data_IF_251412896464
#
_entry.id   IF_251412896464
#
_cell.length_a   1.000
_cell.length_b   1.000
_cell.length_c   1.000
_cell.angle_alpha   90.00
_cell.angle_beta   90.00
_cell.angle_gamma   90.00
#
_symmetry.space_group_name_H-M   'P 1'
#
loop_
_entity.id
_entity.type
_entity.pdbx_description
1 polymer ?
#
# COMPACT_ATOMS: atom_id res chain seq x y z
N UNK A 1 16.16 31.26 -2.48
CA UNK A 1 15.82 30.21 -1.55
C UNK A 1 16.91 28.87 -1.48
N UNK A 2 17.43 28.43 -0.72
CA UNK A 2 18.35 27.34 -0.49
C UNK A 2 17.98 26.37 -1.02
N UNK A 3 18.64 25.61 -2.32
CA UNK A 3 18.85 24.60 -3.06
C UNK A 3 17.65 23.44 -1.86
N UNK A 4 16.52 22.71 -2.57
CA UNK A 4 15.92 22.36 -2.13
C UNK A 4 16.51 20.76 -2.40
N UNK A 5 16.70 19.65 -1.68
CA UNK A 5 16.67 18.01 -1.52
C UNK A 5 15.79 17.68 -2.46
N UNK A 6 16.08 16.62 -3.08
CA UNK A 6 15.18 15.63 -4.12
C UNK A 6 13.95 15.23 -3.71
N UNK A 7 14.55 14.75 -2.40
CA UNK A 7 13.17 14.17 -1.59
C UNK A 7 12.10 15.38 -1.28
N UNK A 8 12.59 16.47 -0.70
CA UNK A 8 11.77 18.18 -0.44
C UNK A 8 11.04 17.91 -1.62
N UNK A 9 11.81 18.04 -3.00
CA UNK A 9 10.50 18.47 -4.66
C UNK A 9 9.53 17.41 -4.53
N UNK A 10 10.25 16.08 -4.27
CA UNK A 10 9.04 15.08 -4.28
C UNK A 10 7.97 15.27 -3.84
N UNK A 11 7.71 15.51 -2.04
CA UNK A 11 6.91 15.32 -1.28
C UNK A 11 6.02 16.59 -1.38
N UNK A 12 6.89 18.02 -1.58
CA UNK A 12 5.90 19.08 -2.48
C UNK A 12 5.31 18.79 -3.29
N UNK A 13 5.54 18.14 -4.41
CA UNK A 13 4.77 17.77 -5.09
C UNK A 13 3.47 16.73 -4.88
N UNK A 14 3.52 16.17 -4.35
CA UNK A 14 1.94 15.06 -3.86
C UNK A 14 1.76 15.68 -2.36
N UNK A 15 2.44 16.72 -1.98
CA UNK A 15 1.45 17.10 -0.72
C UNK A 15 0.18 17.77 -0.82
N UNK A 16 -0.95 17.07 -0.22
CA UNK A 16 -2.50 17.60 -0.59
C UNK A 16 -2.98 18.73 0.86
N UNK A 17 -2.27 18.40 1.79
CA UNK A 17 -2.60 19.08 3.42
C UNK A 17 -1.22 19.60 4.16
N UNK A 18 -1.25 20.55 4.87
CA UNK A 18 -0.18 20.52 6.18
C UNK A 18 0.89 21.45 5.49
N UNK A 19 2.16 21.65 5.98
CA UNK A 19 3.24 22.33 6.12
C UNK A 19 4.74 21.67 6.04
N UNK A 20 5.47 21.70 4.80
CA UNK A 20 6.90 21.47 5.23
C UNK A 20 7.58 21.76 6.10
N UNK A 21 7.62 21.68 7.27
CA UNK A 21 7.76 22.23 8.52
C UNK A 21 8.21 20.99 9.69
N UNK A 22 9.49 20.76 10.21
CA UNK A 22 9.38 19.50 10.85
C UNK A 22 8.83 19.78 12.14
N UNK A 23 8.68 18.29 12.45
CA UNK A 23 7.78 18.30 13.80
C UNK A 23 5.67 18.55 13.45
N UNK A 24 6.01 18.98 12.19
CA UNK A 24 4.15 18.93 11.86
C UNK A 24 3.60 17.90 10.96
N UNK A 25 2.63 17.84 11.28
CA UNK A 25 1.79 16.81 10.79
C UNK A 25 1.74 17.25 8.92
N UNK A 26 1.93 16.45 8.24
CA UNK A 26 1.30 16.84 6.90
C UNK A 26 0.63 15.30 5.99
N UNK A 27 -0.34 16.06 5.13
CA UNK A 27 -0.99 14.69 3.95
C UNK A 27 -0.29 14.59 2.53
N UNK A 28 0.25 13.63 2.26
CA UNK A 28 0.92 13.48 1.14
C UNK A 28 -0.39 12.49 0.46
N UNK A 29 -0.09 12.40 -0.69
CA UNK A 29 -1.42 11.59 -1.93
C UNK A 29 -0.15 10.82 -2.45
N UNK A 30 -0.46 9.28 -1.80
CA UNK A 30 0.19 7.86 -2.19
C UNK A 30 -0.24 7.63 -3.48
N UNK A 31 0.77 7.24 -4.64
CA UNK A 31 0.79 6.83 -5.77
C UNK A 31 0.73 5.35 -5.93
N UNK A 32 1.28 4.89 -5.14
CA UNK A 32 1.09 3.19 -4.90
C UNK A 32 1.39 2.59 -3.73
N UNK A 33 0.64 1.68 -3.68
CA UNK A 33 0.58 0.63 -2.84
C UNK A 33 1.26 -0.80 -3.00
N UNK A 34 2.08 -1.34 -2.29
CA UNK A 34 2.95 -2.21 -2.58
C UNK A 34 2.77 -3.60 -1.39
N UNK A 35 2.38 -4.88 -1.69
CA UNK A 35 2.15 -5.37 -0.69
C UNK A 35 3.06 -6.81 -0.82
N UNK A 36 3.37 -7.57 -0.14
CA UNK A 36 3.76 -8.97 -0.25
C UNK A 36 2.58 -9.81 0.78
N UNK A 37 3.29 -11.00 0.56
CA UNK A 37 2.18 -12.45 1.17
C UNK A 37 2.08 -12.50 2.36
N UNK A 38 3.72 -11.92 3.30
CA UNK A 38 3.39 -12.11 4.46
C UNK A 38 2.74 -11.16 5.27
N UNK A 39 2.43 -10.07 4.63
CA UNK A 39 1.69 -8.36 5.50
C UNK A 39 0.70 -8.46 4.60
N UNK A 40 0.62 -8.82 3.55
CA UNK A 40 -0.80 -8.66 2.61
C UNK A 40 -2.05 -8.97 3.05
N UNK A 41 -2.01 -10.45 3.46
CA UNK A 41 -3.27 -10.86 4.23
C UNK A 41 -3.73 -10.14 5.27
N UNK A 42 -3.52 -9.50 6.34
CA UNK A 42 -3.78 -8.34 7.30
C UNK A 42 -3.93 -7.19 6.63
N UNK A 43 -2.81 -6.83 5.50
CA UNK A 43 -3.38 -5.67 5.06
C UNK A 43 -4.92 -5.37 4.38
N UNK A 44 -5.09 -6.55 3.58
CA UNK A 44 -6.16 -6.50 2.98
C UNK A 44 -7.69 -6.80 3.88
N UNK A 45 -7.22 -7.76 4.91
CA UNK A 45 -8.12 -7.90 6.18
C UNK A 45 -8.59 -6.35 6.70
N UNK A 46 -7.78 -5.62 7.03
CA UNK A 46 -8.28 -4.15 7.24
C UNK A 46 -8.86 -3.62 6.20
N UNK A 47 -8.29 -3.44 5.19
CA UNK A 47 -8.79 -3.06 4.45
C UNK A 47 -10.67 -3.56 3.92
N UNK A 48 -10.76 -3.80 3.69
CA UNK A 48 -12.27 -5.09 4.34
C UNK A 48 -13.07 -4.08 4.81
N UNK A 49 -12.33 -4.01 6.24
CA UNK A 49 -13.03 -3.20 7.70
C UNK A 49 -13.60 -1.63 6.79
N UNK A 50 -12.48 -1.16 6.32
CA UNK A 50 -12.69 0.29 6.06
C UNK A 50 -14.25 0.15 4.99
N UNK A 51 -14.58 -0.44 4.30
CA UNK A 51 -16.32 -0.41 3.53
C UNK A 51 -15.70 0.26 2.67
N UNK A 52 -14.79 0.30 1.51
CA UNK A 52 -14.08 1.24 0.52
C UNK A 52 -14.39 -0.29 -1.08
N UNK A 53 -15.53 0.18 -1.90
CA UNK A 53 -15.48 -0.20 -3.33
C UNK A 53 -14.25 -0.78 -3.83
N UNK A 54 -13.07 0.13 -3.92
CA UNK A 54 -11.80 0.00 -4.68
C UNK A 54 -10.47 0.40 -3.95
N UNK A 55 -9.79 0.07 -4.79
CA UNK A 55 -8.26 1.16 -3.96
C UNK A 55 -8.43 2.31 -5.06
N UNK A 56 -8.08 3.12 -3.81
CA UNK A 56 -8.07 4.78 -4.38
C UNK A 56 -6.14 5.16 -4.78
N UNK A 57 -5.33 4.08 -4.78
CA UNK A 57 -4.17 4.84 -5.28
C UNK A 57 -4.24 4.31 -6.66
N UNK A 58 -3.22 5.05 -7.82
CA UNK A 58 -3.25 4.74 -9.28
C UNK A 58 -2.57 3.20 -9.19
N UNK A 59 -1.74 2.81 -8.49
CA UNK A 59 -0.99 1.07 -8.62
C UNK A 59 -1.14 0.89 -7.20
N UNK A 60 -2.23 -0.58 -7.44
CA UNK A 60 -1.73 -1.92 -6.01
C UNK A 60 -0.84 -2.65 -6.90
N UNK A 61 0.17 -2.77 -6.06
CA UNK A 61 0.75 -4.66 -5.97
C UNK A 61 0.57 -5.52 -5.20
N UNK A 62 -0.17 -6.86 -5.19
CA UNK A 62 0.38 -7.58 -4.78
C UNK A 62 1.33 -8.88 -5.01
N UNK A 63 2.61 -8.89 -3.95
CA UNK A 63 3.31 -9.82 -4.39
C UNK A 63 3.13 -10.94 -3.39
N UNK A 64 3.63 -12.18 -4.12
CA UNK A 64 4.06 -13.63 -3.69
C UNK A 64 4.96 -14.16 -3.70
N UNK A 65 6.17 -14.00 -2.62
CA UNK A 65 7.69 -13.78 -3.07
C UNK A 65 8.20 -14.56 -1.37
N UNK A 66 7.34 -14.47 -0.39
CA UNK A 66 8.20 -14.73 0.79
C UNK A 66 7.61 -16.27 1.17
N UNK A 67 6.27 -16.76 0.69
CA UNK A 67 5.48 -17.67 1.20
C UNK A 67 5.27 -19.23 0.42
N UNK A 68 6.76 -19.05 -0.38
CA UNK A 68 6.38 -19.98 -1.71
C UNK A 68 6.57 -21.66 -1.78
N UNK A 69 7.19 -22.21 -0.45
CA UNK A 69 7.11 -23.17 0.14
C UNK A 69 5.71 -23.29 0.92
N UNK A 70 5.08 -24.10 -0.55
CA UNK A 70 3.45 -24.33 0.50
C UNK A 70 3.17 -26.05 1.36
N UNK A 71 4.51 -25.94 2.27
CA UNK A 71 4.48 -27.36 3.30
C UNK A 71 3.15 -28.01 3.85
N UNK A 72 2.15 -26.79 3.57
CA UNK A 72 0.54 -26.87 4.14
C UNK A 72 -0.36 -26.49 3.60
N UNK A 73 -1.87 -26.19 4.27
CA UNK A 73 -3.04 -25.22 3.45
C UNK A 73 -2.72 -23.92 3.15
N UNK A 74 -2.15 -23.56 4.31
CA UNK A 74 -2.02 -22.06 4.81
C UNK A 74 -1.53 -21.58 3.97
N UNK A 75 -0.24 -20.94 3.39
CA UNK A 75 0.48 -20.76 2.43
C UNK A 75 -0.89 -20.93 1.14
N UNK A 76 -1.12 -21.68 0.99
CA UNK A 76 -2.07 -21.82 -0.45
C UNK A 76 -3.42 -20.81 -0.53
N UNK A 77 -3.79 -21.27 0.67
CA UNK A 77 -5.48 -20.58 1.27
C UNK A 77 -4.97 -18.91 1.20
N UNK A 78 -3.83 -18.65 2.08
CA UNK A 78 -3.54 -17.03 2.03
C UNK A 78 -3.46 -16.73 0.29
N UNK A 79 -2.88 -17.51 -0.55
CA UNK A 79 -2.43 -16.96 -1.91
C UNK A 79 -3.88 -16.52 -2.67
N UNK A 80 -4.68 -17.79 -2.53
CA UNK A 80 -6.12 -17.41 -2.96
C UNK A 80 -6.93 -16.59 -2.13
N UNK A 81 -7.08 -16.21 -1.31
CA UNK A 81 -6.90 -15.19 -0.85
C UNK A 81 -6.37 -14.06 -1.26
N UNK A 82 -5.24 -13.72 -1.40
CA UNK A 82 -4.53 -12.19 -1.84
C UNK A 82 -5.14 -12.49 -3.51
N UNK A 83 -5.25 -13.23 -4.29
CA UNK A 83 -5.73 -13.53 -5.70
C UNK A 83 -7.29 -12.91 -5.51
N UNK A 84 -8.10 -13.46 -4.52
CA UNK A 84 -9.57 -12.85 -4.89
C UNK A 84 -9.44 -11.32 -4.22
N UNK A 85 -8.56 -10.66 -3.19
CA UNK A 85 -8.74 -9.71 -2.84
C UNK A 85 -8.25 -8.52 -4.14
N UNK A 86 -7.46 -8.73 -4.84
CA UNK A 86 -6.60 -7.99 -6.08
C UNK A 86 -7.62 -8.04 -6.81
N UNK A 87 -8.49 -9.07 -7.62
CA UNK A 87 -9.25 -9.42 -8.32
C UNK A 87 -10.63 -8.47 -8.14
N UNK A 88 -11.34 -8.23 -6.51
CA UNK A 88 -12.12 -7.52 -6.16
C UNK A 88 -12.70 -6.15 -6.41
N UNK A 89 -11.19 -5.67 -5.51
CA UNK A 89 -10.83 -4.36 -5.17
C UNK A 89 -10.10 -3.19 -6.17
N UNK A 90 -9.60 -4.50 -7.23
CA UNK A 90 -8.48 -4.11 -8.67
C UNK A 90 -6.97 -3.29 -7.92
#
# INVERSE_FOLDING_TARGET
MPAQSLAHKIIRKHLVEGRMVPGEEIAVRMDQALLQDATGTLAWLEYEQMGVDRVRVKRATQYVDHNILQTGFENADDHLFLQGMAARYG
#
